data_IF_052064805480
#
_entry.id   IF_052064805480
#
_cell.length_a   1.000
_cell.length_b   1.000
_cell.length_c   1.000
_cell.angle_alpha   90.00
_cell.angle_beta   90.00
_cell.angle_gamma   90.00
#
_symmetry.space_group_name_H-M   'P 1'
#
loop_
_entity.id
_entity.type
_entity.pdbx_description
1 polymer ?
#
# COMPACT_ATOMS: atom_id res chain seq x y z
N UNK A 1 17.02 -2.28 -5.86
CA UNK A 1 17.26 -1.92 -3.99
C UNK A 1 16.26 -1.44 -3.59
N UNK A 2 14.99 -1.14 -4.37
CA UNK A 2 14.20 -0.13 -2.96
C UNK A 2 13.22 -0.78 -2.69
N UNK A 3 12.64 -2.65 -3.56
CA UNK A 3 11.97 -3.53 -3.17
C UNK A 3 12.15 -4.04 -1.20
N UNK A 4 13.13 -3.84 -1.32
CA UNK A 4 13.62 -4.51 -0.04
C UNK A 4 12.80 -4.06 1.44
N UNK A 5 12.41 -2.36 1.48
CA UNK A 5 11.83 -1.52 2.17
C UNK A 5 10.40 -2.05 2.63
N UNK A 6 9.72 -2.67 1.24
CA UNK A 6 8.29 -3.13 1.11
C UNK A 6 7.61 -4.09 1.66
N UNK A 7 6.73 -4.29 2.65
CA UNK A 7 6.37 -5.23 3.42
C UNK A 7 6.14 -6.11 2.34
N UNK A 8 6.49 -7.25 2.22
CA UNK A 8 5.70 -8.66 1.81
C UNK A 8 4.76 -8.75 2.24
N UNK A 9 3.18 -9.20 1.04
CA UNK A 9 2.12 -9.45 1.61
C UNK A 9 2.14 -11.21 1.73
N UNK A 10 1.49 -11.90 3.06
CA UNK A 10 1.52 -12.90 3.75
C UNK A 10 1.04 -14.08 2.84
N UNK A 11 0.34 -13.36 1.75
CA UNK A 11 -0.75 -14.31 0.75
C UNK A 11 0.38 -14.49 -0.37
N UNK A 12 0.95 -14.03 -1.17
CA UNK A 12 1.28 -13.78 -2.57
C UNK A 12 2.85 -13.77 -1.98
N UNK A 13 3.52 -13.53 -0.95
CA UNK A 13 5.25 -13.35 -0.67
C UNK A 13 5.78 -12.27 -1.23
N UNK A 14 4.86 -11.34 -1.95
CA UNK A 14 5.39 -10.06 -2.68
C UNK A 14 4.94 -8.94 -2.13
N UNK A 15 5.91 -7.74 -2.98
CA UNK A 15 5.22 -6.47 -2.18
C UNK A 15 3.69 -6.00 -1.98
N UNK A 16 2.60 -5.29 -1.79
CA UNK A 16 1.83 -5.28 -2.33
C UNK A 16 1.65 -4.20 -3.73
N UNK A 17 0.69 -4.29 -3.87
CA UNK A 17 0.49 -4.02 -5.19
C UNK A 17 -0.54 -2.63 -5.48
N UNK A 18 -0.34 -1.48 -5.80
CA UNK A 18 -1.80 -0.28 -6.36
C UNK A 18 -2.88 -1.05 -6.89
N UNK A 19 -4.06 -1.06 -5.61
CA UNK A 19 -5.65 -1.46 -6.02
C UNK A 19 -5.42 -3.16 -5.46
N UNK A 20 -4.81 -3.21 -4.48
CA UNK A 20 -4.76 -4.91 -4.30
C UNK A 20 -6.33 -4.22 -3.04
N UNK A 21 -6.78 -5.29 -2.88
CA UNK A 21 -7.73 -4.98 -1.48
C UNK A 21 -7.47 -6.25 -0.68
N UNK A 22 -7.16 -5.61 0.53
CA UNK A 22 -7.67 -6.22 1.51
C UNK A 22 -8.83 -7.16 2.28
N UNK A 23 -8.46 -7.72 3.35
CA UNK A 23 -9.67 -8.90 3.52
C UNK A 23 -10.73 -7.90 4.12
N UNK A 24 -10.21 -6.41 4.87
CA UNK A 24 -10.94 -5.85 5.24
C UNK A 24 -11.52 -4.73 4.48
N UNK A 25 -11.67 -4.94 3.34
CA UNK A 25 -12.00 -4.41 1.87
C UNK A 25 -11.15 -3.06 2.13
N UNK A 26 -10.26 -2.68 2.62
CA UNK A 26 -9.30 -1.34 2.20
C UNK A 26 -8.20 -1.87 1.12
N UNK A 27 -8.69 -0.88 0.01
CA UNK A 27 -7.63 -0.85 -1.37
C UNK A 27 -5.90 -0.34 -1.20
N UNK A 28 -4.93 -1.00 -1.04
CA UNK A 28 -3.76 -0.51 -1.10
C UNK A 28 -3.51 0.93 -2.09
N UNK A 29 -3.11 1.91 -1.87
CA UNK A 29 -2.97 2.84 -3.05
C UNK A 29 -1.46 2.89 -3.31
N UNK A 30 -0.87 3.12 -2.30
CA UNK A 30 0.99 3.21 -3.05
C UNK A 30 1.79 3.21 -1.58
N UNK A 31 3.20 2.53 -1.84
CA UNK A 31 4.10 3.14 -0.42
C UNK A 31 4.95 4.56 -0.90
N UNK A 32 4.50 4.98 0.75
CA UNK A 32 5.21 6.30 0.62
C UNK A 32 6.66 6.12 1.00
N UNK A 33 7.36 7.86 0.61
CA UNK A 33 8.52 7.93 0.83
C UNK A 33 8.95 8.23 2.22
N UNK A 34 8.86 7.22 3.01
CA UNK A 34 8.70 7.54 4.38
C UNK A 34 8.91 6.13 5.24
N UNK A 35 9.86 6.10 6.00
CA UNK A 35 10.42 4.83 6.23
C UNK A 35 9.60 4.93 8.19
N UNK A 36 9.28 3.94 8.18
CA UNK A 36 8.85 3.84 9.93
C UNK A 36 10.04 3.33 10.84
N UNK A 37 9.93 3.21 11.68
CA UNK A 37 11.06 2.81 12.79
C UNK A 37 11.43 1.26 13.08
N UNK A 38 10.65 0.96 12.00
CA UNK A 38 10.38 -0.86 11.19
C UNK A 38 11.62 -0.67 10.82
N UNK A 39 11.84 0.51 9.81
CA UNK A 39 13.11 -0.02 8.64
C UNK A 39 12.04 0.14 7.32
N UNK A 40 10.37 -0.15 7.50
CA UNK A 40 9.63 -0.68 6.42
C UNK A 40 9.07 0.91 5.69
N UNK A 41 8.66 0.89 4.81
CA UNK A 41 7.85 2.10 3.93
C UNK A 41 6.65 2.31 4.24
N UNK A 42 6.59 2.95 5.04
CA UNK A 42 4.58 3.35 5.15
C UNK A 42 3.97 3.44 4.30
N UNK A 43 2.53 2.32 4.46
CA UNK A 43 1.84 1.88 3.48
C UNK A 43 0.47 2.75 3.61
N UNK A 44 -0.02 3.28 2.43
CA UNK A 44 -1.20 4.12 2.37
C UNK A 44 -2.32 2.87 1.90
N UNK A 45 -3.26 3.26 2.53
CA UNK A 45 -4.31 2.44 2.48
C UNK A 45 -5.64 3.52 1.89
N UNK A 46 -6.56 3.34 0.96
CA UNK A 46 -8.13 3.33 1.20
C UNK A 46 -8.92 2.68 2.01
N UNK A 47 -9.83 3.05 2.47
CA UNK A 47 -11.12 2.55 3.39
C UNK A 47 -11.85 1.97 2.11
N UNK A 48 -11.62 2.37 1.14
CA UNK A 48 -12.89 1.79 -0.08
C UNK A 48 -12.21 2.41 -1.30
N UNK A 49 -12.61 1.75 -2.56
CA UNK A 49 -12.50 2.28 -3.87
C UNK A 49 -12.62 3.14 -4.35
N UNK A 50 -13.77 4.01 -3.67
CA UNK A 50 -14.11 5.27 -4.26
C UNK A 50 -13.15 6.55 -3.26
N UNK A 51 -12.66 6.01 -2.04
CA UNK A 51 -11.39 7.14 -1.66
C UNK A 51 -10.06 6.48 -2.32
N UNK A 52 -10.14 5.45 -2.79
CA UNK A 52 -8.71 5.06 -3.80
C UNK A 52 -9.47 5.65 -4.71
N UNK A 53 -10.28 6.33 -5.74
CA UNK A 53 -10.18 6.69 -6.46
C UNK A 53 -9.69 8.06 -6.45
N UNK A 54 -10.28 8.75 -5.52
CA UNK A 54 -10.05 10.14 -5.33
C UNK A 54 -8.67 10.39 -5.15
N UNK A 55 -8.14 9.31 -4.23
CA UNK A 55 -6.51 9.46 -4.15
C UNK A 55 -5.66 9.53 -5.20
N UNK A 56 -6.06 8.72 -5.85
CA UNK A 56 -5.15 8.43 -7.00
C UNK A 56 -5.33 9.63 -8.42
N UNK A 57 -6.69 9.89 -8.26
CA UNK A 57 -7.14 11.09 -9.45
C UNK A 57 -6.70 12.66 -8.53
N UNK A 58 -6.25 12.51 -7.53
CA UNK A 58 -5.85 13.91 -6.81
C UNK A 58 -4.10 14.12 -7.57
N UNK A 59 -3.81 14.36 -8.83
CA UNK A 59 -2.43 14.54 -9.27
C UNK A 59 -1.89 16.06 -9.12
#
# INVERSE_FOLDING_TARGET
MEEYFKRPNKLTGKPYESGFTDEDGRVFVRYLNKQGNDGFYYEEWAKDKVTYLKKINKS
#
